data_IF_881607334226
#
_entry.id   IF_881607334226
#
_cell.length_a   1.000
_cell.length_b   1.000
_cell.length_c   1.000
_cell.angle_alpha   90.00
_cell.angle_beta   90.00
_cell.angle_gamma   90.00
#
_symmetry.space_group_name_H-M   'P 1'
#
loop_
_entity.id
_entity.type
_entity.pdbx_description
1 polymer ?
#
# COMPACT_ATOMS: atom_id res chain seq x y z
N UNK A 1 -27.68 -6.57 -7.65
CA UNK A 1 -26.97 -5.33 -8.69
C UNK A 1 -25.33 -5.55 -8.37
N UNK A 2 -25.19 -6.37 -10.00
CA UNK A 2 -24.06 -6.36 -10.01
C UNK A 2 -22.29 -5.54 -10.02
N UNK A 3 -21.16 -6.04 -9.30
CA UNK A 3 -20.62 -5.75 -8.80
C UNK A 3 -19.97 -4.71 -10.32
N UNK A 4 -19.41 -3.57 -10.16
CA UNK A 4 -18.74 -3.21 -10.89
C UNK A 4 -17.68 -3.62 -11.89
N UNK A 5 -17.48 -4.50 -12.62
CA UNK A 5 -15.67 -5.16 -13.52
C UNK A 5 -14.88 -4.39 -13.69
N UNK A 6 -14.08 -4.42 -12.53
CA UNK A 6 -12.59 -3.97 -12.84
C UNK A 6 -12.02 -5.16 -14.28
N UNK A 7 -11.92 -3.79 -15.26
CA UNK A 7 -11.43 -4.26 -16.20
C UNK A 7 -9.57 -3.80 -16.39
N UNK A 8 -8.66 -4.81 -15.59
CA UNK A 8 -7.38 -4.15 -15.64
C UNK A 8 -6.91 -4.33 -17.11
N UNK A 9 -6.28 -2.96 -17.50
CA UNK A 9 -5.65 -2.86 -18.76
C UNK A 9 -4.56 -3.07 -18.66
N UNK A 10 -3.78 -4.69 -18.91
CA UNK A 10 -2.77 -5.23 -19.02
C UNK A 10 -2.18 -4.11 -20.22
N UNK A 11 -0.76 -4.02 -19.51
CA UNK A 11 -0.24 -2.61 -20.21
C UNK A 11 0.05 -3.55 -22.00
N UNK A 12 -0.17 -3.43 -23.16
CA UNK A 12 0.23 -4.33 -24.64
C UNK A 12 -0.19 -2.33 -24.97
N UNK A 13 1.06 -2.27 -25.36
CA UNK A 13 0.88 -1.14 -26.29
C UNK A 13 -0.11 -1.39 -27.89
N UNK A 14 -1.26 -1.78 -27.16
CA UNK A 14 -2.67 -1.64 -28.38
C UNK A 14 -3.71 -0.59 -28.45
N UNK A 15 -3.04 0.29 -29.30
CA UNK A 15 -4.03 1.74 -30.13
C UNK A 15 -4.98 1.86 -29.18
N UNK A 16 -5.39 3.29 -29.02
CA UNK A 16 -6.01 3.67 -28.52
C UNK A 16 -8.02 3.03 -28.19
N UNK A 17 -8.66 2.78 -27.08
CA UNK A 17 -9.44 1.95 -27.46
C UNK A 17 -10.98 3.45 -26.28
N UNK A 18 -11.57 3.97 -28.13
CA UNK A 18 -12.47 4.76 -27.20
C UNK A 18 -13.68 3.90 -25.84
N UNK A 19 -13.70 4.61 -25.28
CA UNK A 19 -14.61 4.16 -24.11
C UNK A 19 -15.77 5.26 -24.54
N UNK A 20 -17.12 4.62 -24.17
CA UNK A 20 -18.37 4.96 -24.77
C UNK A 20 -19.13 4.39 -23.38
N UNK A 21 -19.76 5.40 -22.56
CA UNK A 21 -19.99 5.33 -21.32
C UNK A 21 -22.07 6.32 -21.45
N UNK A 22 -22.86 5.83 -20.74
CA UNK A 22 -23.80 6.62 -20.24
C UNK A 22 -23.51 7.95 -20.17
N UNK A 23 -25.24 8.71 -20.25
CA UNK A 23 -24.38 10.38 -19.96
C UNK A 23 -24.18 10.58 -18.36
N UNK A 24 -24.71 9.58 -17.55
CA UNK A 24 -24.45 9.60 -16.14
C UNK A 24 -23.24 9.15 -15.48
N UNK A 25 -22.46 8.26 -16.45
CA UNK A 25 -20.98 7.42 -16.12
C UNK A 25 -20.03 8.38 -15.49
N UNK A 26 -19.69 7.40 -14.58
CA UNK A 26 -18.59 8.06 -13.79
C UNK A 26 -17.64 7.39 -13.67
N UNK A 27 -16.42 8.23 -14.46
CA UNK A 27 -15.31 7.40 -14.26
C UNK A 27 -14.53 7.45 -13.34
N UNK A 28 -13.95 6.61 -12.79
CA UNK A 28 -12.90 6.08 -12.20
C UNK A 28 -11.46 6.01 -12.49
N UNK A 29 -10.56 6.69 -12.87
CA UNK A 29 -9.00 6.43 -13.14
C UNK A 29 -8.03 6.00 -12.48
N UNK A 30 -7.19 4.92 -11.86
CA UNK A 30 -6.16 5.08 -11.29
C UNK A 30 -5.35 4.93 -11.50
N UNK A 31 -3.89 5.34 -10.67
CA UNK A 31 -2.80 5.11 -11.21
C UNK A 31 -1.66 6.16 -10.29
N UNK A 32 -0.70 5.65 -9.75
CA UNK A 32 0.71 6.26 -8.84
C UNK A 32 1.30 7.53 -9.54
N UNK A 33 0.40 7.93 -10.99
CA UNK A 33 1.00 9.18 -11.93
C UNK A 33 -0.10 9.82 -12.33
N UNK A 34 -1.09 9.46 -11.49
CA UNK A 34 -2.79 10.94 -12.28
C UNK A 34 -2.36 11.84 -11.67
N UNK A 35 -2.19 12.18 -10.29
CA UNK A 35 -2.05 13.59 -10.31
C UNK A 35 -0.60 14.06 -10.88
N UNK A 36 0.42 13.86 -11.44
CA UNK A 36 1.00 14.13 -12.52
C UNK A 36 0.93 15.36 -13.49
N UNK A 37 1.17 16.66 -13.75
CA UNK A 37 0.36 17.52 -14.39
C UNK A 37 0.51 17.25 -15.61
N UNK A 38 1.15 16.43 -16.39
CA UNK A 38 1.19 15.79 -18.21
C UNK A 38 0.14 15.00 -17.57
N UNK A 39 -0.69 14.93 -17.02
CA UNK A 39 -1.91 14.17 -17.02
C UNK A 39 -3.08 14.86 -16.58
N UNK A 40 -2.80 15.09 -15.09
CA UNK A 40 -3.85 15.85 -14.36
C UNK A 40 -4.52 17.07 -14.86
N UNK A 41 -3.44 17.85 -15.56
CA UNK A 41 -4.15 19.21 -15.97
C UNK A 41 -4.48 18.98 -17.63
N UNK A 42 -4.71 18.06 -18.14
CA UNK A 42 -5.76 17.83 -19.62
C UNK A 42 -7.00 17.76 -18.77
N UNK A 43 -6.86 17.09 -17.49
CA UNK A 43 -8.50 16.55 -17.11
C UNK A 43 -9.00 17.65 -15.80
N UNK A 44 -8.38 18.97 -15.40
CA UNK A 44 -8.45 19.57 -13.92
C UNK A 44 -9.80 20.14 -14.11
N UNK A 45 -10.42 20.50 -15.32
CA UNK A 45 -11.64 21.06 -15.46
C UNK A 45 -13.05 20.03 -15.26
N UNK A 46 -12.86 18.82 -15.34
CA UNK A 46 -13.79 17.72 -15.64
C UNK A 46 -13.65 16.58 -14.21
N UNK A 47 -12.15 16.53 -13.37
CA UNK A 47 -12.35 15.55 -13.08
C UNK A 47 -11.56 16.23 -11.28
N UNK A 48 -12.02 15.21 -10.34
CA UNK A 48 -11.60 15.71 -9.13
C UNK A 48 -10.05 14.73 -8.40
N UNK A 49 -9.21 15.54 -7.96
CA UNK A 49 -7.88 14.03 -7.87
C UNK A 49 -7.95 14.18 -6.18
N UNK A 50 -8.03 12.45 -6.00
CA UNK A 50 -8.10 11.84 -5.03
C UNK A 50 -6.58 11.39 -4.49
N UNK A 51 -6.03 11.74 -3.53
CA UNK A 51 -5.03 11.08 -3.05
C UNK A 51 -5.13 10.27 -1.68
N UNK A 52 -4.56 8.96 -2.53
CA UNK A 52 -5.03 7.73 -1.15
C UNK A 52 -3.53 6.99 -0.84
N UNK A 53 -3.30 6.93 0.36
CA UNK A 53 -2.15 6.58 0.88
C UNK A 53 -2.27 6.45 3.13
N UNK A 54 -1.39 5.41 3.08
CA UNK A 54 -1.21 5.68 4.67
C UNK A 54 -0.27 7.00 4.60
N UNK A 55 -1.32 7.35 6.13
CA UNK A 55 -0.63 8.81 6.19
C UNK A 55 -0.23 9.27 7.66
N UNK A 56 -0.85 8.13 8.42
CA UNK A 56 -0.72 7.93 10.12
C UNK A 56 0.55 7.71 10.69
N UNK A 57 1.09 8.35 11.61
CA UNK A 57 2.49 7.55 11.88
C UNK A 57 2.17 6.71 13.42
N UNK A 58 3.11 6.32 13.77
CA UNK A 58 2.91 5.82 15.00
C UNK A 58 3.88 5.63 15.67
N UNK A 59 3.58 6.12 17.33
CA UNK A 59 4.32 6.31 18.22
C UNK A 59 4.96 5.42 18.91
N UNK A 60 5.84 4.95 19.10
CA UNK A 60 6.00 3.85 20.08
C UNK A 60 6.34 3.91 21.48
N UNK A 61 6.17 3.44 22.14
CA UNK A 61 6.40 3.71 23.98
C UNK A 61 7.81 3.98 24.51
N UNK A 62 8.78 4.08 23.40
CA UNK A 62 10.07 4.68 23.87
C UNK A 62 9.88 6.11 22.73
N UNK A 63 8.94 6.77 22.48
CA UNK A 63 8.81 7.86 21.55
C UNK A 63 9.38 7.70 20.37
N UNK A 64 9.89 6.65 19.44
CA UNK A 64 10.52 6.40 17.94
C UNK A 64 9.05 7.09 17.28
N UNK A 65 8.99 7.26 16.04
CA UNK A 65 8.35 7.48 15.31
C UNK A 65 8.11 6.03 13.87
N UNK A 66 7.36 5.26 13.97
CA UNK A 66 7.16 4.80 12.72
C UNK A 66 6.50 5.39 11.94
N UNK A 67 7.32 5.32 10.77
CA UNK A 67 6.33 6.47 9.64
C UNK A 67 5.39 5.73 8.68
N UNK A 68 4.88 6.04 7.68
CA UNK A 68 3.85 5.40 6.81
C UNK A 68 4.68 4.63 5.83
N UNK A 69 5.88 5.15 5.51
CA UNK A 69 6.65 4.60 4.54
C UNK A 69 7.16 2.71 5.29
N UNK A 70 7.41 3.36 6.83
CA UNK A 70 7.82 1.57 7.08
C UNK A 70 6.69 0.34 7.19
N UNK A 71 5.55 1.04 7.68
CA UNK A 71 4.29 0.01 7.51
C UNK A 71 3.77 -0.48 5.86
N UNK A 72 4.23 0.53 5.18
CA UNK A 72 4.47 -0.05 3.68
C UNK A 72 4.81 -0.92 3.09
N UNK A 73 6.35 -1.18 4.37
CA UNK A 73 7.17 -2.19 3.85
C UNK A 73 6.80 -3.68 4.36
N UNK A 74 5.68 -3.15 5.79
CA UNK A 74 5.59 -4.61 6.03
C UNK A 74 4.56 -5.14 5.01
N UNK A 75 3.44 -3.68 4.68
CA UNK A 75 2.57 -4.55 3.81
C UNK A 75 2.97 -5.57 2.77
N UNK A 76 3.97 -5.10 2.11
CA UNK A 76 4.92 -5.65 0.92
C UNK A 76 5.66 -6.85 1.61
N UNK A 77 6.28 -6.77 2.04
CA UNK A 77 6.87 -8.11 2.79
C UNK A 77 5.96 -9.58 2.91
N UNK A 78 4.68 -9.07 3.58
CA UNK A 78 3.67 -9.74 3.66
C UNK A 78 2.72 -10.84 2.41
N UNK A 79 2.21 -9.58 1.16
CA UNK A 79 1.79 -9.68 0.20
C UNK A 79 2.75 -10.16 -0.61
N UNK A 80 4.20 -9.79 -1.10
CA UNK A 80 5.21 -10.27 -1.55
C UNK A 80 5.49 -11.45 -1.71
N UNK A 81 5.82 -12.32 0.01
CA UNK A 81 5.86 -13.13 0.50
C UNK A 81 4.98 -14.27 -0.23
N UNK A 82 3.93 -14.21 0.41
CA UNK A 82 2.23 -15.09 0.18
C UNK A 82 1.86 -15.22 -1.81
N UNK A 83 1.85 -14.06 -2.16
CA UNK A 83 1.45 -13.97 -3.94
C UNK A 83 1.86 -13.94 -4.32
N UNK A 84 3.67 -13.90 -5.03
CA UNK A 84 4.41 -13.39 -5.76
C UNK A 84 5.75 -14.31 -5.28
N UNK A 85 5.98 -15.04 -4.13
CA UNK A 85 7.50 -15.79 -3.90
C UNK A 85 8.20 -15.00 -3.76
N UNK A 86 8.48 -14.00 -3.38
CA UNK A 86 9.39 -13.23 -3.29
C UNK A 86 10.17 -13.49 -1.77
N UNK A 87 11.42 -13.16 -1.36
CA UNK A 87 12.22 -13.21 -0.06
C UNK A 87 11.50 -11.80 0.49
N UNK A 88 11.75 -11.34 2.14
CA UNK A 88 11.46 -10.52 3.03
C UNK A 88 12.54 -9.66 2.23
N UNK A 89 13.97 -10.06 2.42
CA UNK A 89 15.11 -9.24 2.28
C UNK A 89 14.67 -8.39 0.40
N UNK A 90 14.62 -9.28 -0.38
CA UNK A 90 14.27 -8.73 -1.55
C UNK A 90 13.11 -7.74 -1.78
N UNK A 91 11.92 -8.27 -0.54
CA UNK A 91 10.91 -6.58 -0.72
C UNK A 91 11.41 -5.84 -0.19
N UNK A 92 12.08 -5.90 0.91
CA UNK A 92 13.11 -4.80 1.31
C UNK A 92 14.23 -3.64 0.79
N UNK A 93 14.89 -4.72 0.20
CA UNK A 93 15.67 -3.88 -0.64
C UNK A 93 15.15 -3.23 -2.14
N UNK A 94 14.00 -3.85 -2.58
CA UNK A 94 13.27 -2.77 -3.35
C UNK A 94 12.27 -2.01 -3.05
N UNK A 95 11.73 -1.66 -1.70
CA UNK A 95 11.21 -0.62 -1.03
C UNK A 95 11.92 0.68 -0.93
N UNK A 96 13.21 0.52 -0.94
CA UNK A 96 14.31 1.86 -0.86
C UNK A 96 13.98 2.54 -2.12
N UNK A 97 14.35 1.67 -3.40
CA UNK A 97 14.38 2.75 -4.77
C UNK A 97 12.52 2.88 -5.08
N UNK A 98 11.37 2.21 -4.10
CA UNK A 98 10.09 2.50 -4.68
C UNK A 98 10.11 4.04 -3.80
N UNK A 99 10.64 4.17 -2.53
CA UNK A 99 10.06 4.96 -1.49
C UNK A 99 10.98 6.67 -2.46
N UNK A 100 12.30 5.98 -3.16
CA UNK A 100 13.02 7.03 -3.85
C UNK A 100 12.16 7.68 -5.13
N UNK A 101 11.38 6.54 -5.85
CA UNK A 101 10.59 7.12 -6.91
C UNK A 101 9.28 7.65 -6.40
N UNK A 102 8.82 7.57 -4.86
CA UNK A 102 7.57 8.24 -4.52
C UNK A 102 8.05 9.81 -4.05
N UNK A 103 9.42 10.08 -3.25
CA UNK A 103 9.59 11.10 -3.42
C UNK A 103 9.56 12.04 -4.53
N UNK A 104 10.57 11.30 -5.33
CA UNK A 104 10.92 12.44 -6.35
C UNK A 104 9.36 12.50 -7.19
N UNK A 105 8.71 11.86 -7.53
CA UNK A 105 8.03 11.39 -8.82
C UNK A 105 6.35 11.65 -8.35
N UNK A 106 5.85 11.13 -7.24
CA UNK A 106 5.18 11.19 -6.13
C UNK A 106 4.03 12.41 -5.59
N UNK A 107 4.87 12.49 -4.50
CA UNK A 107 4.70 13.39 -3.58
C UNK A 107 5.15 14.61 -4.08
N UNK A 108 5.02 15.00 -5.15
CA UNK A 108 5.45 16.36 -5.42
C UNK A 108 3.80 17.17 -5.96
N UNK A 109 3.19 16.08 -6.67
CA UNK A 109 2.15 16.58 -7.07
C UNK A 109 0.95 15.85 -6.05
N UNK A 110 0.58 15.81 -4.84
CA UNK A 110 0.07 15.23 -3.97
C UNK A 110 -1.15 16.39 -3.72
N UNK A 111 -0.17 17.80 -3.75
CA UNK A 111 -1.24 19.18 -3.49
C UNK A 111 -2.44 19.27 -4.64
N UNK A 112 -2.17 18.42 -5.92
CA UNK A 112 -3.03 18.87 -7.20
C UNK A 112 -4.41 17.57 -6.52
N UNK A 113 -4.50 16.98 -5.69
CA UNK A 113 -5.62 16.36 -4.79
C UNK A 113 -6.37 17.03 -3.81
N UNK A 114 -7.55 17.37 -4.26
CA UNK A 114 -8.53 18.02 -3.62
C UNK A 114 -9.48 17.27 -2.37
N UNK A 115 -9.02 15.76 -2.43
CA UNK A 115 -9.46 14.97 -1.51
C UNK A 115 -8.02 13.89 -1.08
N UNK A 116 -7.80 14.25 0.37
CA UNK A 116 -6.86 12.95 0.80
C UNK A 116 -7.34 12.02 1.64
N UNK A 117 -7.39 10.59 1.56
CA UNK A 117 -7.93 9.91 2.19
C UNK A 117 -6.59 8.46 2.65
N UNK A 118 -6.45 9.02 4.08
CA UNK A 118 -5.89 7.83 5.15
C UNK A 118 -6.37 6.57 5.02
N UNK A 119 -5.43 5.48 4.52
CA UNK A 119 -5.52 3.95 4.65
C UNK A 119 -4.93 3.48 5.77
N UNK A 120 -4.60 3.61 6.57
CA UNK A 120 -4.61 3.53 7.98
C UNK A 120 -5.52 2.93 8.56
N UNK A 121 -5.67 1.42 9.43
CA UNK A 121 -6.42 1.43 10.23
C UNK A 121 -5.72 0.78 11.94
N UNK A 122 -6.25 1.29 12.56
CA UNK A 122 -5.89 1.22 14.46
C UNK A 122 -5.05 -0.15 14.33
N UNK A 123 -5.80 -1.35 14.23
CA UNK A 123 -5.71 -2.35 14.14
C UNK A 123 -4.73 -3.01 13.11
N UNK A 124 -3.97 -2.47 12.23
CA UNK A 124 -3.23 -3.06 11.26
C UNK A 124 -2.33 -3.71 11.73
N UNK A 125 -1.36 -2.75 12.60
CA UNK A 125 -0.14 -3.37 13.21
C UNK A 125 0.12 -4.43 14.15
N UNK A 126 -1.46 -4.95 14.57
CA UNK A 126 -1.97 -5.95 15.04
C UNK A 126 -2.03 -7.24 14.46
N UNK A 127 -2.31 -6.96 13.57
CA UNK A 127 -2.81 -7.40 12.29
C UNK A 127 -1.25 -7.74 11.38
N UNK A 128 -0.65 -7.58 11.15
CA UNK A 128 0.71 -7.22 10.39
C UNK A 128 1.80 -8.00 11.44
N UNK A 129 1.76 -7.54 12.78
CA UNK A 129 2.77 -8.52 13.71
C UNK A 129 2.76 -9.82 13.48
N UNK A 130 1.23 -10.03 13.57
CA UNK A 130 0.75 -11.81 13.28
C UNK A 130 1.47 -12.16 12.29
N UNK A 131 0.43 -11.56 10.73
CA UNK A 131 1.33 -12.79 9.43
C UNK A 131 2.63 -12.35 9.27
N UNK A 132 3.64 -11.48 10.07
CA UNK A 132 4.87 -11.58 9.83
C UNK A 132 5.20 -12.74 10.30
N UNK A 133 5.21 -12.89 11.90
CA UNK A 133 5.50 -13.94 12.25
C UNK A 133 5.21 -15.41 12.20
N UNK A 134 4.32 -15.69 11.28
CA UNK A 134 3.80 -17.18 10.70
C UNK A 134 4.85 -17.08 9.52
N UNK A 135 5.33 -16.18 8.97
CA UNK A 135 6.15 -16.39 7.65
C UNK A 135 7.27 -17.32 8.24
N UNK A 136 7.65 -18.34 7.79
CA UNK A 136 8.23 -19.17 8.49
C UNK A 136 9.68 -19.20 8.52
N UNK A 137 10.47 -18.60 7.30
CA UNK A 137 11.86 -17.73 7.10
C UNK A 137 12.28 -16.39 7.98
N UNK A 138 10.79 -16.13 8.58
CA UNK A 138 10.95 -14.52 8.97
C UNK A 138 12.21 -14.35 9.69
N UNK A 139 12.63 -14.75 10.82
CA UNK A 139 13.80 -14.87 11.33
C UNK A 139 15.52 -14.87 11.23
N UNK A 140 15.00 -15.71 10.06
CA UNK A 140 16.43 -16.44 9.14
C UNK A 140 16.77 -15.29 8.21
N UNK A 141 15.61 -14.46 7.66
CA UNK A 141 15.82 -13.37 6.60
C UNK A 141 16.31 -12.33 7.29
N UNK A 142 15.54 -11.82 8.61
CA UNK A 142 15.39 -10.43 8.67
C UNK A 142 16.39 -10.49 10.08
N UNK A 143 17.66 -11.25 10.18
CA UNK A 143 18.44 -11.24 11.08
C UNK A 143 19.21 -9.59 11.47
N UNK A 144 19.31 -9.59 12.52
CA UNK A 144 19.49 -7.81 13.29
C UNK A 144 20.31 -6.89 12.77
N UNK A 145 21.51 -8.02 12.27
CA UNK A 145 22.53 -7.00 10.87
C UNK A 145 21.65 -6.00 10.11
N UNK A 146 20.59 -7.58 9.24
CA UNK A 146 20.42 -6.78 8.48
C UNK A 146 18.90 -5.79 8.71
N UNK A 147 18.27 -5.78 9.80
CA UNK A 147 17.42 -4.80 10.40
C UNK A 147 17.42 -3.56 10.31
N UNK A 148 19.05 -3.63 11.08
CA UNK A 148 19.90 -2.79 11.46
C UNK A 148 20.48 -1.59 9.87
N UNK A 149 21.08 -2.58 9.03
CA UNK A 149 21.23 -2.07 7.90
C UNK A 149 20.19 -1.51 7.21
N UNK A 150 19.25 -1.71 7.21
CA UNK A 150 18.23 -1.08 6.27
C UNK A 150 17.21 -0.26 7.22
N UNK A 151 16.92 0.37 8.44
CA UNK A 151 16.77 1.35 9.43
C UNK A 151 15.41 0.71 9.48
N UNK A 152 15.23 -0.75 10.05
CA UNK A 152 13.74 -1.19 10.51
C UNK A 152 13.93 -1.78 11.89
N UNK A 153 15.00 -1.20 12.42
CA UNK A 153 15.00 -1.33 14.02
C UNK A 153 13.61 -0.88 14.70
N UNK A 154 13.54 0.29 14.48
CA UNK A 154 11.94 1.00 15.06
C UNK A 154 10.87 0.52 14.76
N UNK A 155 10.87 -0.04 13.27
CA UNK A 155 9.75 -0.66 12.54
C UNK A 155 9.28 -2.03 13.66
N UNK A 156 10.87 -2.81 13.73
CA UNK A 156 10.21 -3.96 14.43
C UNK A 156 10.04 -4.11 15.70
N UNK A 157 10.46 -2.99 16.66
CA UNK A 157 10.42 -3.60 18.02
C UNK A 157 8.84 -2.39 17.92
N UNK A 158 8.28 -1.82 16.93
CA UNK A 158 6.97 -1.54 16.87
C UNK A 158 6.18 -2.76 17.02
N UNK A 159 6.53 -3.77 15.46
CA UNK A 159 5.95 -4.57 15.36
C UNK A 159 5.63 -5.74 16.49
N UNK A 160 6.98 -5.92 17.04
CA UNK A 160 7.04 -6.69 17.91
C UNK A 160 6.26 -6.19 19.16
N UNK A 161 5.66 -5.31 19.48
CA UNK A 161 5.51 -4.59 21.11
C UNK A 161 3.89 -4.63 20.88
N UNK A 162 3.17 -4.57 19.50
CA UNK A 162 1.53 -5.07 19.74
C UNK A 162 1.22 -6.21 19.49
N UNK A 163 0.31 -6.73 20.71
CA UNK A 163 -0.66 -8.03 20.56
C UNK A 163 -0.85 -8.31 19.36
N UNK A 164 -0.57 -8.96 19.09
CA UNK A 164 -0.81 -10.05 17.49
C UNK A 164 -2.69 -10.32 17.79
N UNK A 165 -3.41 -9.94 16.36
CA UNK A 165 -4.89 -9.84 16.14
C UNK A 165 -5.22 -10.97 15.46
N UNK A 166 -6.10 -11.69 15.06
CA UNK A 166 -6.51 -12.89 14.55
C UNK A 166 -7.20 -12.10 13.07
N UNK A 167 -7.19 -13.14 12.47
CA UNK A 167 -8.16 -12.69 10.97
C UNK A 167 -9.11 -12.53 11.04
N UNK A 168 -10.18 -12.97 11.88
CA UNK A 168 -11.83 -12.97 11.86
C UNK A 168 -11.93 -11.91 12.50
N UNK A 169 -11.31 -11.18 13.07
CA UNK A 169 -11.82 -9.73 13.62
C UNK A 169 -11.22 -8.39 12.53
N UNK A 170 -11.01 -8.71 11.80
CA UNK A 170 -10.62 -7.96 10.59
C UNK A 170 -11.79 -7.98 9.14
N UNK A 171 -12.47 -6.95 9.34
CA UNK A 171 -13.42 -6.41 8.15
C UNK A 171 -13.06 -7.48 6.89
N UNK A 172 -14.27 -8.18 5.86
CA UNK A 172 -13.94 -8.52 4.84
C UNK A 172 -13.65 -7.38 3.70
N UNK A 173 -14.57 -6.40 3.77
CA UNK A 173 -14.17 -5.06 3.15
C UNK A 173 -13.24 -4.43 3.05
N UNK A 174 -12.69 -5.26 4.64
CA UNK A 174 -10.77 -3.80 4.61
C UNK A 174 -10.17 -3.86 3.25
N UNK A 175 -9.11 -2.88 3.66
CA UNK A 175 -8.30 -3.01 2.44
C UNK A 175 -6.95 -4.07 3.18
N UNK A 176 -6.91 -3.98 4.59
CA UNK A 176 -5.54 -4.94 5.05
C UNK A 176 -5.71 -6.33 4.78
N UNK A 177 -7.25 -6.88 4.19
CA UNK A 177 -6.97 -7.97 3.82
C UNK A 177 -6.65 -8.53 2.38
N UNK A 178 -6.28 -7.03 1.52
CA UNK A 178 -5.13 -6.93 0.59
C UNK A 178 -3.67 -7.89 0.61
N UNK A 179 -3.52 -7.72 1.84
CA UNK A 179 -1.88 -8.54 2.49
C UNK A 179 -2.01 -9.46 2.53
N UNK A 180 -3.28 -9.74 3.89
CA UNK A 180 -3.38 -10.63 4.61
C UNK A 180 -4.26 -11.95 4.05
N UNK A 181 -5.34 -11.77 3.11
CA UNK A 181 -6.20 -13.12 2.60
C UNK A 181 -7.07 -12.54 2.90
N UNK A 182 -7.85 -13.56 2.16
CA UNK A 182 -9.67 -13.39 2.45
C UNK A 182 -10.49 -12.27 2.32
N UNK A 183 -10.33 -11.52 1.46
CA UNK A 183 -10.47 -10.52 1.11
C UNK A 183 -12.45 -10.82 0.53
N UNK A 184 -13.57 -9.71 0.45
CA UNK A 184 -14.89 -10.31 0.05
C UNK A 184 -14.53 -9.48 -1.45
N UNK A 185 -13.33 -8.39 -1.77
CA UNK A 185 -13.12 -8.36 -3.33
C UNK A 185 -11.86 -9.12 -4.34
N UNK A 186 -12.28 -9.56 -5.35
CA UNK A 186 -11.19 -10.23 -6.27
C UNK A 186 -10.00 -9.04 -6.57
N UNK A 187 -9.09 -9.45 -5.88
CA UNK A 187 -8.11 -8.42 -6.36
C UNK A 187 -6.81 -9.03 -8.23
#
# INVERSE_FOLDING_TARGET
>A
MLPPQLRQVTGNTGGWRKMQGDKDAIIIAEGIHMLNPLIFDRLRSEANGIYVAPRTRIITNDDKIVRPEQLRVVRRMIRDYKTRGHSLQDTVRKAQSVDRGEVNYIQPHKHNAAIHIDTFHDYEPCILAKYLEEIPCFREELTPEFINQYGLTDLMKAVESVPPLHTPFVPLNSIVREFVGGSCFQY
#
